data_IF_085729018554
#
_entry.id   IF_085729018554
#
_cell.length_a   1.000
_cell.length_b   1.000
_cell.length_c   1.000
_cell.angle_alpha   90.00
_cell.angle_beta   90.00
_cell.angle_gamma   90.00
#
_symmetry.space_group_name_H-M   'P 1'
#
loop_
_entity.id
_entity.type
_entity.pdbx_description
1 polymer ?
#
# COMPACT_ATOMS: atom_id res chain seq x y z
N UNK A 1 -34.96 12.02 -6.93
CA UNK A 1 -33.49 11.03 -6.57
C UNK A 1 -32.24 11.02 -7.62
N UNK A 2 -31.06 12.15 -7.54
CA UNK A 2 -30.53 11.52 -8.89
C UNK A 2 -29.39 11.08 -8.34
N UNK A 3 -28.74 9.84 -9.68
CA UNK A 3 -27.87 9.14 -9.24
C UNK A 3 -26.79 9.93 -9.42
N UNK A 4 -25.61 9.70 -8.64
CA UNK A 4 -24.08 10.41 -9.00
C UNK A 4 -23.35 9.28 -9.53
N UNK A 5 -22.89 9.45 -10.91
CA UNK A 5 -21.80 8.68 -11.43
C UNK A 5 -20.57 8.29 -10.88
N UNK A 6 -20.04 7.88 -10.53
CA UNK A 6 -18.23 8.07 -10.21
C UNK A 6 -17.91 6.91 -10.79
N UNK A 7 -16.75 6.74 -11.59
CA UNK A 7 -16.09 5.88 -12.61
C UNK A 7 -16.94 4.66 -13.16
N UNK A 8 -18.14 5.30 -14.15
CA UNK A 8 -18.72 4.32 -14.53
C UNK A 8 -20.24 3.49 -13.65
N UNK A 9 -19.94 3.61 -12.52
CA UNK A 9 -20.98 3.13 -11.59
C UNK A 9 -22.06 4.72 -10.83
N UNK A 10 -23.29 4.67 -11.27
CA UNK A 10 -24.42 4.81 -10.59
C UNK A 10 -24.27 4.57 -9.21
N UNK A 11 -24.35 5.77 -8.18
CA UNK A 11 -24.51 5.76 -7.01
C UNK A 11 -25.83 6.47 -6.04
N UNK A 12 -26.77 5.84 -5.43
CA UNK A 12 -27.47 6.60 -4.72
C UNK A 12 -27.08 7.31 -3.66
N UNK A 13 -27.98 8.31 -2.93
CA UNK A 13 -27.84 8.83 -1.60
C UNK A 13 -27.08 8.44 -0.89
N UNK A 14 -27.63 7.04 -0.53
CA UNK A 14 -27.44 6.38 0.48
C UNK A 14 -26.23 5.51 0.70
N UNK A 15 -25.28 5.31 -0.92
CA UNK A 15 -24.20 4.42 -1.20
C UNK A 15 -23.43 5.91 -1.29
N UNK A 16 -23.85 6.60 -1.82
CA UNK A 16 -22.46 8.07 -1.31
C UNK A 16 -22.44 8.39 0.15
N UNK A 17 -23.39 8.47 0.86
CA UNK A 17 -23.38 8.99 2.57
C UNK A 17 -22.74 7.89 2.95
N UNK A 18 -22.93 6.18 2.69
CA UNK A 18 -22.04 5.56 3.34
C UNK A 18 -20.58 5.33 2.85
N UNK A 19 -20.58 5.71 1.87
CA UNK A 19 -18.77 6.14 1.11
C UNK A 19 -18.20 7.09 2.08
N UNK A 20 -18.88 8.17 2.10
CA UNK A 20 -18.15 9.54 2.65
C UNK A 20 -17.86 8.78 3.79
N UNK A 21 -18.96 8.45 5.11
CA UNK A 21 -18.72 8.14 6.32
C UNK A 21 -17.32 6.78 6.48
N UNK A 22 -16.99 6.14 5.65
CA UNK A 22 -15.58 5.31 5.72
C UNK A 22 -14.87 5.88 5.26
N UNK A 23 -14.89 7.44 5.28
CA UNK A 23 -13.63 8.37 5.15
C UNK A 23 -13.45 9.72 5.83
N UNK A 24 -14.20 9.64 6.75
CA UNK A 24 -14.49 10.87 7.54
C UNK A 24 -13.06 10.79 8.38
N UNK A 25 -12.96 12.02 8.56
CA UNK A 25 -11.50 12.88 9.15
C UNK A 25 -11.10 12.02 10.51
N UNK A 26 -9.80 11.42 10.38
CA UNK A 26 -9.12 10.08 11.52
C UNK A 26 -7.54 11.60 11.38
N UNK A 27 -7.16 11.13 12.66
CA UNK A 27 -6.08 10.70 12.65
C UNK A 27 -4.79 10.25 12.26
N UNK A 28 -5.91 9.05 11.19
CA UNK A 28 -5.40 8.22 10.42
C UNK A 28 -5.03 8.09 9.08
N UNK A 29 -5.31 9.68 8.53
CA UNK A 29 -5.78 10.17 7.04
C UNK A 29 -4.71 10.99 6.79
N UNK A 30 -3.70 11.16 5.75
CA UNK A 30 -2.97 11.87 5.38
C UNK A 30 -2.95 12.76 4.01
N UNK A 31 -4.27 12.29 3.38
CA UNK A 31 -4.60 12.71 1.87
C UNK A 31 -5.94 13.40 1.38
N UNK A 32 -6.26 13.89 1.32
CA UNK A 32 -8.15 14.17 0.93
C UNK A 32 -8.10 14.71 -0.76
N UNK A 33 -8.97 13.30 -0.83
CA UNK A 33 -9.65 13.25 -2.45
C UNK A 33 -10.74 14.16 -2.52
N UNK A 34 -10.77 14.97 -3.30
CA UNK A 34 -11.52 15.84 -3.61
C UNK A 34 -12.70 15.27 -4.54
N UNK A 35 -13.76 15.12 -4.58
CA UNK A 35 -14.40 14.11 -5.67
C UNK A 35 -16.36 15.22 -5.73
N UNK A 36 -16.87 15.67 -6.49
CA UNK A 36 -18.29 16.72 -6.36
C UNK A 36 -18.33 17.64 -5.23
N UNK A 37 -17.12 18.41 -4.88
CA UNK A 37 -17.40 18.92 -3.87
C UNK A 37 -17.07 18.29 -2.43
N UNK A 38 -16.65 17.36 -2.42
CA UNK A 38 -17.41 16.24 -1.42
C UNK A 38 -15.57 16.02 -0.90
N UNK A 39 -14.88 15.85 0.62
CA UNK A 39 -13.65 15.75 1.02
C UNK A 39 -13.50 14.00 1.27
N UNK A 40 -12.78 13.15 1.31
CA UNK A 40 -12.59 11.79 1.29
C UNK A 40 -10.76 11.45 1.53
N UNK A 41 -10.90 11.09 2.99
CA UNK A 41 -9.74 11.11 3.75
C UNK A 41 -9.13 9.68 3.02
N UNK A 42 -7.83 9.53 2.35
CA UNK A 42 -6.99 8.87 2.06
C UNK A 42 -5.85 8.43 2.23
N UNK A 43 -5.58 7.52 2.81
CA UNK A 43 -3.79 7.33 2.77
C UNK A 43 -3.59 5.74 3.86
N UNK A 44 -3.59 5.89 5.11
CA UNK A 44 -3.90 5.07 5.99
C UNK A 44 -4.70 3.64 6.11
N UNK A 45 -6.03 3.70 5.69
CA UNK A 45 -7.29 2.99 5.56
C UNK A 45 -6.89 1.88 4.39
N UNK A 46 -6.17 2.15 3.53
CA UNK A 46 -5.78 1.99 2.20
C UNK A 46 -4.00 1.07 2.66
N UNK A 47 -3.33 1.44 3.50
CA UNK A 47 -2.03 0.76 4.15
C UNK A 47 -2.87 -0.52 4.55
N UNK A 48 -4.03 0.06 5.76
CA UNK A 48 -4.06 -1.32 6.57
C UNK A 48 -4.74 -2.46 5.94
N UNK A 49 -5.59 -2.19 4.57
CA UNK A 49 -5.94 -2.64 4.22
C UNK A 49 -5.41 -4.01 3.32
N UNK A 50 -3.89 -3.10 2.41
CA UNK A 50 -3.39 -4.01 2.14
C UNK A 50 -2.74 -4.77 3.23
N UNK A 51 -2.06 -4.40 4.06
CA UNK A 51 -1.90 -5.29 5.16
C UNK A 51 -1.97 -6.14 5.47
N UNK A 52 -3.34 -5.87 5.98
CA UNK A 52 -4.35 -7.03 6.48
C UNK A 52 -4.82 -8.23 5.60
N UNK A 53 -4.82 -8.49 3.94
CA UNK A 53 -5.19 -9.11 3.34
C UNK A 53 -4.19 -9.68 2.79
N UNK A 54 -5.14 -10.95 2.54
CA UNK A 54 -4.38 -12.29 1.98
C UNK A 54 -3.82 -12.29 0.41
N UNK A 55 -4.81 -11.17 0.29
CA UNK A 55 -4.99 -11.08 -1.54
C UNK A 55 -3.20 -10.57 -1.73
N UNK A 56 -2.91 -9.94 -1.03
CA UNK A 56 -1.29 -9.49 -1.81
C UNK A 56 -0.13 -10.52 -1.10
N UNK A 57 0.50 -11.06 -1.77
CA UNK A 57 1.69 -11.76 -1.34
C UNK A 57 2.86 -10.28 -0.68
N UNK A 58 3.75 -11.07 -0.65
CA UNK A 58 4.93 -9.79 0.31
C UNK A 58 5.38 -9.34 -0.99
N UNK A 59 5.91 -9.79 -2.03
CA UNK A 59 6.65 -8.86 -3.50
C UNK A 59 5.81 -7.92 -3.61
N UNK A 60 4.21 -8.67 -3.80
CA UNK A 60 3.30 -7.37 -4.23
C UNK A 60 2.88 -5.85 -3.10
N UNK A 61 2.78 -6.91 -2.02
CA UNK A 61 3.01 -5.53 -1.24
C UNK A 61 4.15 -4.73 -0.89
N UNK A 62 4.97 -5.10 -1.04
CA UNK A 62 7.03 -4.37 -1.02
C UNK A 62 6.52 -3.39 -2.79
N UNK A 63 6.25 -3.82 -3.85
CA UNK A 63 5.86 -3.17 -5.33
C UNK A 63 4.70 -1.58 -5.13
N UNK A 64 3.56 -2.18 -4.53
CA UNK A 64 2.83 -1.42 -3.50
C UNK A 64 2.95 0.03 -2.94
N UNK A 65 4.09 -0.47 -1.92
CA UNK A 65 4.07 0.60 -0.92
C UNK A 65 5.12 1.60 -1.90
N UNK A 66 5.83 1.30 -2.91
CA UNK A 66 7.11 1.89 -3.00
C UNK A 66 6.86 2.75 -4.52
N UNK A 67 5.79 1.94 -5.46
CA UNK A 67 4.90 2.92 -6.39
C UNK A 67 4.23 4.08 -6.09
N UNK A 68 3.28 4.01 -4.74
CA UNK A 68 2.68 5.08 -4.07
C UNK A 68 2.94 5.47 -2.83
N UNK A 69 4.32 5.25 -3.14
CA UNK A 69 4.78 6.17 -1.28
C UNK A 69 4.21 5.73 -0.16
N UNK A 70 3.36 4.96 0.13
CA UNK A 70 3.02 4.38 1.49
C UNK A 70 3.88 3.88 2.66
N UNK A 71 4.25 4.59 3.46
CA UNK A 71 5.09 4.71 4.40
C UNK A 71 5.53 3.39 5.47
N UNK A 72 3.76 3.26 6.00
CA UNK A 72 3.37 2.08 6.74
C UNK A 72 3.44 0.66 6.24
N UNK A 73 3.29 0.44 4.85
CA UNK A 73 2.84 -0.63 4.32
C UNK A 73 4.52 -1.04 3.69
N UNK A 74 5.38 0.36 3.49
CA UNK A 74 6.68 -0.09 3.05
C UNK A 74 7.35 -0.20 4.29
N UNK A 75 6.95 0.18 5.10
CA UNK A 75 7.93 -0.30 6.74
C UNK A 75 6.96 -2.14 7.33
N UNK A 76 6.08 -2.34 7.47
CA UNK A 76 5.46 -3.63 7.13
C UNK A 76 5.72 -4.74 6.27
N UNK A 77 5.90 -4.61 4.76
CA UNK A 77 6.74 -5.00 3.79
C UNK A 77 7.76 -5.45 3.69
N UNK A 78 8.86 -4.31 3.74
CA UNK A 78 10.50 -4.85 4.49
C UNK A 78 10.60 -5.91 5.33
N UNK A 79 9.85 -5.59 6.80
CA UNK A 79 9.80 -6.33 7.65
C UNK A 79 9.15 -8.07 7.72
N UNK A 80 8.32 -8.16 6.50
CA UNK A 80 8.09 -9.35 5.86
C UNK A 80 9.57 -10.46 5.16
N UNK A 81 10.38 -9.41 4.95
CA UNK A 81 11.80 -10.29 4.50
C UNK A 81 12.59 -10.36 5.83
N UNK A 82 12.55 -11.20 6.53
CA UNK A 82 12.96 -11.14 7.72
C UNK A 82 13.46 -12.93 7.80
N UNK A 83 13.95 -13.60 6.52
CA UNK A 83 14.74 -14.93 6.57
C UNK A 83 15.54 -14.81 4.93
N UNK A 84 16.42 -15.54 4.87
CA UNK A 84 16.83 -15.58 3.50
C UNK A 84 16.12 -16.28 2.68
N UNK A 85 15.45 -17.14 2.83
CA UNK A 85 14.34 -17.51 1.76
C UNK A 85 13.51 -16.38 1.26
N UNK A 86 12.79 -15.42 2.19
CA UNK A 86 12.27 -14.12 1.56
C UNK A 86 12.95 -13.56 0.72
N UNK A 87 14.02 -13.54 0.52
CA UNK A 87 14.84 -12.72 -0.52
C UNK A 87 15.25 -13.67 -2.14
N UNK A 88 14.73 -14.44 -2.04
CA UNK A 88 14.37 -15.40 -3.51
C UNK A 88 13.66 -14.61 -4.11
N UNK A 89 12.47 -13.78 -3.48
CA UNK A 89 11.15 -13.00 -4.39
C UNK A 89 12.34 -12.26 -5.19
N UNK A 90 13.62 -11.85 -5.20
CA UNK A 90 14.66 -11.05 -5.43
C UNK A 90 15.50 -12.02 -7.63
N UNK A 91 14.78 -13.47 -7.00
CA UNK A 91 15.78 -14.39 -7.72
C UNK A 91 15.03 -14.69 -9.50
N UNK A 92 13.85 -13.36 -9.68
CA UNK A 92 13.37 -13.42 -10.64
C UNK A 92 13.95 -12.43 -11.93
N UNK A 93 12.83 -12.53 -13.34
CA UNK A 93 13.08 -11.62 -14.17
C UNK A 93 12.63 -10.30 -13.92
N UNK A 94 11.81 -9.90 -12.89
CA UNK A 94 11.06 -8.68 -12.53
C UNK A 94 12.04 -8.02 -11.84
N UNK A 95 13.26 -8.06 -11.73
CA UNK A 95 14.21 -6.81 -10.96
C UNK A 95 14.50 -5.27 -10.92
N UNK A 96 13.22 -5.13 -11.44
CA UNK A 96 12.93 -3.63 -11.88
C UNK A 96 11.30 -3.09 -11.46
N UNK A 97 10.87 -3.90 -10.67
CA UNK A 97 9.59 -3.78 -10.24
C UNK A 97 9.59 -2.29 -9.00
N UNK A 98 10.69 -2.30 -8.44
CA UNK A 98 11.12 -1.12 -7.41
C UNK A 98 12.00 -0.51 -7.84
N UNK A 99 12.31 0.64 -7.15
CA UNK A 99 12.94 1.93 -7.14
C UNK A 99 14.47 1.50 -6.76
N UNK A 100 15.06 2.09 -7.18
CA UNK A 100 16.62 2.06 -6.70
C UNK A 100 16.89 2.60 -5.49
N UNK A 101 16.16 3.39 -4.45
CA UNK A 101 16.47 3.65 -3.27
C UNK A 101 15.84 2.42 -2.09
N UNK A 102 14.67 1.66 -2.53
CA UNK A 102 14.26 0.17 -1.99
C UNK A 102 15.09 -0.37 -2.33
N UNK A 103 15.69 -0.82 -3.41
CA UNK A 103 16.67 -1.73 -3.48
C UNK A 103 18.14 -2.09 -2.61
N UNK A 104 18.09 -0.62 -2.44
CA UNK A 104 19.40 -0.20 -1.37
C UNK A 104 18.99 -0.82 -0.29
N UNK A 105 17.73 -0.45 0.43
CA UNK A 105 16.86 -0.45 1.47
C UNK A 105 16.81 -1.85 1.85
N UNK A 106 16.47 -3.21 1.17
CA UNK A 106 16.37 -4.24 0.96
C UNK A 106 17.55 -4.78 0.87
N UNK A 107 18.90 -4.69 0.51
CA UNK A 107 20.40 -5.09 0.08
C UNK A 107 21.24 -4.85 1.69
N UNK A 108 20.48 -3.34 2.42
CA UNK A 108 20.87 -3.13 3.78
C UNK A 108 20.32 -4.31 4.31
N UNK A 109 19.06 -4.25 4.56
CA UNK A 109 18.90 -5.31 5.06
C UNK A 109 18.96 -6.81 5.24
N UNK A 110 19.63 -7.33 3.90
CA UNK A 110 19.92 -8.39 3.65
C UNK A 110 21.49 -8.74 4.26
N UNK A 111 22.19 -7.98 4.19
CA UNK A 111 23.56 -7.65 4.67
C UNK A 111 23.71 -7.88 6.11
N UNK A 112 22.88 -6.84 7.05
CA UNK A 112 23.44 -6.49 8.06
C UNK A 112 22.55 -7.80 8.83
N UNK A 113 21.40 -8.25 8.18
CA UNK A 113 21.12 -9.39 9.28
C UNK A 113 21.93 -10.87 8.96
N UNK A 114 22.66 -10.65 7.51
CA UNK A 114 22.54 -12.48 6.66
C UNK A 114 23.96 -12.43 6.85
N UNK A 115 24.73 -11.54 6.38
CA UNK A 115 26.09 -11.37 5.79
C UNK A 115 27.04 -11.67 6.85
N UNK A 116 27.29 -11.47 8.22
CA UNK A 116 28.05 -12.55 9.02
C UNK A 116 27.77 -13.82 9.23
N UNK A 117 27.61 -14.56 8.70
CA UNK A 117 27.39 -15.74 8.09
C UNK A 117 27.56 -16.42 6.45
N UNK A 118 27.65 -16.06 5.83
CA UNK A 118 28.28 -15.81 4.54
C UNK A 118 30.00 -16.39 3.95
#
# INVERSE_FOLDING_TARGET
>A
MGLVVIDGYGYDSVGIEKLEKSFDKSDETDAILVVNERKLHVNKALERFIISSQDFNRRQKLVMADEYNLENLLEYAIGLYNSRSAFQDFNGPHKTDISNELKLKIFDKFFNNFAHNL
#
